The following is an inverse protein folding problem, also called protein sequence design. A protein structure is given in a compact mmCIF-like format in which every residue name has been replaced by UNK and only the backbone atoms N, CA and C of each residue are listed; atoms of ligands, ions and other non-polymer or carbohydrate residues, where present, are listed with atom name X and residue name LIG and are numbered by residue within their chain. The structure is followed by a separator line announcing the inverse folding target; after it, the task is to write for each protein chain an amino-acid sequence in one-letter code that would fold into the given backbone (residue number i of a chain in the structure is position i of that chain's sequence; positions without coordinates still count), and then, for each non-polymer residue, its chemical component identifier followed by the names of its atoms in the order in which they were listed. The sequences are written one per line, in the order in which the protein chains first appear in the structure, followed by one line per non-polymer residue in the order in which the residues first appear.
data_IF_907108925591
#
_entry.id   IF_907108925591
#
_cell.length_a   1.000
_cell.length_b   1.000
_cell.length_c   1.000
_cell.angle_alpha   90.00
_cell.angle_beta   90.00
_cell.angle_gamma   90.00
#
_symmetry.space_group_name_H-M   'P 1'
#
loop_
_entity.id
_entity.type
_entity.pdbx_description
1 polymer ?
#
# COMPACT_ATOMS: atom_id res chain seq x y z
N UNK A 1 20.76 -3.55 -24.59
CA UNK A 1 20.80 -4.56 -23.45
C UNK A 1 20.15 -5.42 -22.80
N UNK A 2 20.25 -6.98 -23.47
CA UNK A 2 18.77 -7.67 -23.10
C UNK A 2 18.77 -7.95 -21.80
N UNK A 3 18.07 -7.70 -21.47
CA UNK A 3 17.66 -8.52 -19.74
C UNK A 3 16.48 -9.69 -20.08
N UNK A 4 17.66 -10.67 -19.41
CA UNK A 4 17.18 -12.06 -19.73
C UNK A 4 16.01 -12.60 -18.84
N UNK A 5 14.84 -12.93 -19.14
CA UNK A 5 13.80 -13.67 -18.62
C UNK A 5 14.63 -14.60 -17.33
N UNK A 6 14.19 -14.51 -16.74
CA UNK A 6 14.32 -14.87 -15.20
C UNK A 6 13.08 -16.55 -15.00
N UNK A 7 13.12 -17.42 -15.02
CA UNK A 7 12.01 -18.15 -14.75
C UNK A 7 11.67 -18.28 -13.59
N UNK A 8 10.16 -18.16 -12.85
CA UNK A 8 9.58 -18.42 -11.85
C UNK A 8 9.99 -19.85 -11.74
N UNK A 9 10.83 -20.05 -10.92
CA UNK A 9 10.92 -21.76 -9.99
C UNK A 9 10.42 -21.48 -8.99
N UNK A 10 8.97 -22.20 -8.97
CA UNK A 10 8.37 -22.61 -7.74
C UNK A 10 8.91 -23.62 -7.67
N UNK A 11 9.52 -23.67 -6.39
CA UNK A 11 10.36 -24.83 -5.67
C UNK A 11 8.99 -25.35 -4.81
N UNK A 12 8.64 -26.34 -4.69
CA UNK A 12 7.42 -27.06 -4.12
C UNK A 12 8.07 -27.75 -3.01
N UNK A 13 8.21 -26.78 -2.12
CA UNK A 13 8.19 -26.91 -0.22
C UNK A 13 6.83 -27.70 0.48
N UNK A 14 6.55 -28.96 0.38
CA UNK A 14 4.93 -29.24 1.32
C UNK A 14 6.11 -28.79 2.40
N UNK A 15 5.02 -27.71 3.02
CA UNK A 15 4.71 -27.29 4.10
C UNK A 15 3.10 -27.19 4.36
N UNK A 16 2.41 -27.97 5.11
CA UNK A 16 0.98 -27.89 5.23
C UNK A 16 0.74 -26.18 5.88
N UNK A 17 1.06 -25.55 5.28
CA UNK A 17 0.08 -24.00 5.32
C UNK A 17 -1.60 -24.67 5.30
N UNK A 18 -1.70 -23.85 6.79
CA UNK A 18 -3.29 -24.04 6.97
C UNK A 18 -3.40 -22.50 6.37
N UNK A 19 -3.87 -22.49 5.00
CA UNK A 19 -4.25 -21.27 4.26
C UNK A 19 -5.40 -20.28 4.90
N UNK A 20 -3.95 -19.67 5.49
CA UNK A 20 -4.91 -18.22 6.07
C UNK A 20 -5.69 -17.78 5.35
N UNK A 21 -6.70 -17.81 5.49
CA UNK A 21 -7.66 -16.73 4.54
C UNK A 21 -7.49 -15.87 4.42
N UNK A 22 -7.57 -14.94 3.49
CA UNK A 22 -7.39 -13.49 3.30
C UNK A 22 -8.55 -12.83 3.72
N UNK A 23 -7.90 -11.96 4.14
CA UNK A 23 -9.34 -10.58 4.67
C UNK A 23 -9.98 -9.78 3.50
N UNK A 24 -9.10 -9.86 2.33
CA UNK A 24 -9.50 -9.26 1.19
C UNK A 24 -8.71 -10.61 0.35
N UNK A 25 -9.83 -10.95 -0.55
CA UNK A 25 -9.47 -11.81 -2.12
C UNK A 25 -9.60 -11.45 -2.92
N UNK A 26 -9.10 -11.01 -4.01
CA UNK A 26 -9.87 -10.81 -5.62
C UNK A 26 -9.02 -12.22 -6.73
N UNK A 27 -9.80 -12.51 -7.30
CA UNK A 27 -9.73 -14.15 -7.59
C UNK A 27 -9.88 -13.89 -9.55
N UNK A 28 -8.93 -13.80 -10.86
CA UNK A 28 -8.86 -12.91 -11.66
C UNK A 28 -10.13 -11.99 -11.81
N UNK A 29 -10.55 -10.74 -11.42
CA UNK A 29 -11.21 -9.79 -10.89
C UNK A 29 -10.91 -9.10 -12.34
N UNK A 30 -12.19 -8.92 -13.31
CA UNK A 30 -12.29 -8.00 -14.64
C UNK A 30 -13.78 -7.25 -14.49
N UNK A 31 -13.28 -6.01 -14.84
CA UNK A 31 -14.49 -4.99 -15.18
C UNK A 31 -14.62 -4.22 -16.46
N UNK A 32 -15.62 -4.52 -17.25
CA UNK A 32 -15.80 -3.78 -18.23
C UNK A 32 -16.90 -3.26 -18.18
N UNK A 33 -17.20 -2.28 -18.92
CA UNK A 33 -18.42 -1.31 -18.77
C UNK A 33 -18.64 -1.06 -20.23
N UNK A 34 -20.12 -0.40 -20.81
CA UNK A 34 -20.61 -0.51 -21.64
C UNK A 34 -20.68 -1.92 -22.53
N UNK A 35 -21.20 -2.28 -23.55
CA UNK A 35 -21.26 -3.13 -24.48
C UNK A 35 -20.62 -2.82 -26.32
N UNK A 36 -19.99 -4.13 -27.01
CA UNK A 36 -19.54 -3.76 -28.10
C UNK A 36 -18.55 -3.09 -27.87
N UNK A 37 -18.54 -2.11 -29.56
CA UNK A 37 -17.54 -1.37 -29.73
C UNK A 37 -17.71 -0.46 -28.64
N UNK A 38 -17.83 0.25 -27.72
CA UNK A 38 -17.85 0.91 -26.98
C UNK A 38 -17.68 0.40 -25.29
N UNK A 39 -17.58 -0.65 -25.07
CA UNK A 39 -17.00 -1.55 -24.34
C UNK A 39 -15.70 -0.90 -24.15
N UNK A 40 -15.60 -0.79 -22.18
CA UNK A 40 -14.06 -0.11 -21.93
C UNK A 40 -13.73 -1.34 -21.05
N UNK A 41 -12.77 -1.75 -20.56
CA UNK A 41 -12.22 -2.72 -19.27
C UNK A 41 -11.66 -1.92 -18.73
N UNK A 42 -11.90 -1.99 -17.50
CA UNK A 42 -11.26 -1.01 -16.60
C UNK A 42 -10.78 -1.48 -15.63
N UNK A 43 -11.17 -2.80 -15.42
CA UNK A 43 -10.37 -3.94 -14.69
C UNK A 43 -9.96 -5.24 -15.34
N UNK A 44 -8.84 -5.88 -15.42
CA UNK A 44 -8.03 -6.87 -16.57
C UNK A 44 -7.96 -7.92 -15.60
N UNK A 45 -8.16 -8.71 -15.17
CA UNK A 45 -7.67 -10.15 -14.72
C UNK A 45 -6.77 -9.91 -13.03
N UNK A 46 -7.25 -9.01 -12.65
CA UNK A 46 -6.50 -8.39 -10.61
C UNK A 46 -6.60 -9.94 -10.07
N UNK A 47 -5.62 -10.82 -9.32
CA UNK A 47 -5.74 -11.62 -8.51
C UNK A 47 -4.77 -10.92 -7.20
N UNK A 48 -5.15 -10.68 -6.60
CA UNK A 48 -4.38 -10.55 -4.92
C UNK A 48 -5.35 -10.90 -3.78
N UNK A 49 -4.32 -11.34 -2.82
CA UNK A 49 -5.02 -10.82 -1.66
C UNK A 49 -3.94 -10.03 -0.21
N UNK A 50 -5.05 -9.93 0.48
CA UNK A 50 -4.41 -9.03 2.21
C UNK A 50 -4.54 -9.99 2.79
N UNK A 51 -4.03 -9.75 3.55
CA UNK A 51 -3.91 -10.63 4.99
C UNK A 51 -4.25 -9.85 6.33
N UNK A 52 -4.53 -10.56 7.30
CA UNK A 52 -5.07 -9.92 8.82
C UNK A 52 -3.45 -9.35 8.93
N UNK A 53 -3.86 -8.14 9.97
CA UNK A 53 -2.65 -7.60 10.18
C UNK A 53 -1.55 -6.71 9.43
N UNK A 54 -1.40 -6.41 8.44
CA UNK A 54 -0.80 -5.68 7.35
C UNK A 54 -1.77 -4.79 6.52
N UNK A 55 -0.62 -3.72 5.94
CA UNK A 55 -1.06 -2.71 5.92
C UNK A 55 -0.98 -2.59 3.98
N UNK A 56 -1.49 -3.06 3.19
CA UNK A 56 -1.89 -3.34 1.59
C UNK A 56 -2.06 -2.19 1.11
N UNK A 57 -1.10 -1.59 -0.03
CA UNK A 57 -1.38 -0.84 -0.74
C UNK A 57 -1.65 -1.01 -2.19
N UNK A 58 -2.58 -0.25 -2.79
CA UNK A 58 -3.17 -0.66 -4.25
C UNK A 58 -2.46 0.40 -5.23
N UNK A 59 -1.68 0.85 -6.09
CA UNK A 59 -0.95 2.06 -5.90
C UNK A 59 -0.91 1.93 -8.01
N UNK A 60 -1.05 2.86 -8.28
CA UNK A 60 -1.54 3.50 -9.46
C UNK A 60 -1.71 4.70 -10.13
N UNK A 61 -1.39 5.30 -11.39
CA UNK A 61 -2.26 6.41 -11.71
C UNK A 61 -3.41 6.99 -11.95
N UNK A 62 -3.90 8.11 -12.38
CA UNK A 62 -5.16 8.15 -12.55
C UNK A 62 -5.95 7.42 -13.16
N UNK A 63 -7.00 6.91 -13.28
CA UNK A 63 -7.83 5.70 -14.46
C UNK A 63 -7.17 4.49 -13.94
N UNK A 64 -5.93 3.93 -13.68
CA UNK A 64 -5.56 2.57 -13.48
C UNK A 64 -6.62 1.45 -12.92
N UNK A 65 -7.49 2.39 -12.28
CA UNK A 65 -9.15 1.28 -11.76
C UNK A 65 -8.84 1.38 -10.66
N UNK A 66 -8.22 1.69 -9.83
CA UNK A 66 -8.42 1.78 -8.64
C UNK A 66 -9.70 1.74 -7.74
N UNK A 67 -10.15 3.26 -7.70
CA UNK A 67 -11.82 3.01 -7.17
C UNK A 67 -12.79 2.21 -7.90
N UNK A 68 -12.66 1.23 -9.24
CA UNK A 68 -13.03 0.39 -9.80
C UNK A 68 -12.94 -0.77 -9.39
N UNK A 69 -11.93 -1.11 -8.23
CA UNK A 69 -11.14 -2.09 -7.71
C UNK A 69 -11.96 -2.27 -6.18
N UNK A 70 -11.79 -1.27 -5.43
CA UNK A 70 -12.72 -0.65 -4.36
C UNK A 70 -14.41 -0.63 -4.20
N UNK A 71 -14.60 -0.56 -4.95
CA UNK A 71 -16.11 -0.43 -5.56
C UNK A 71 -16.20 -2.06 -5.56
N UNK A 72 -15.59 -2.68 -6.48
CA UNK A 72 -16.22 -4.34 -6.59
C UNK A 72 -15.61 -4.85 -5.18
N UNK A 73 -14.74 -4.58 -4.54
CA UNK A 73 -14.23 -5.02 -3.10
C UNK A 73 -15.45 -4.76 -2.17
N UNK A 74 -16.01 -3.84 -2.00
CA UNK A 74 -17.14 -3.84 -1.13
C UNK A 74 -18.43 -4.15 -1.53
N UNK A 75 -18.75 -4.78 -3.03
CA UNK A 75 -19.97 -5.32 -3.55
C UNK A 75 -20.92 -3.90 -4.00
N UNK A 76 -20.33 -2.43 -3.91
CA UNK A 76 -20.78 -1.53 -4.78
C UNK A 76 -21.07 -1.95 -6.24
N UNK A 77 -20.53 -2.63 -7.29
CA UNK A 77 -20.09 -2.59 -8.61
C UNK A 77 -20.61 -4.02 -8.54
N UNK A 78 -20.82 -5.15 -8.98
CA UNK A 78 -20.36 -6.58 -10.20
C UNK A 78 -19.40 -6.72 -10.60
N UNK A 79 -18.26 -7.42 -10.64
CA UNK A 79 -17.26 -7.78 -11.36
C UNK A 79 -17.68 -8.17 -12.53
N UNK A 80 -17.59 -7.97 -13.53
CA UNK A 80 -17.77 -8.89 -15.25
C UNK A 80 -16.85 -10.00 -15.07
N UNK A 81 -16.18 -10.85 -14.73
CA UNK A 81 -15.62 -11.84 -14.04
C UNK A 81 -14.86 -11.88 -13.32
N UNK A 82 -14.07 -13.29 -12.66
CA UNK A 82 -13.57 -13.46 -11.47
C UNK A 82 -14.82 -13.09 -9.90
N UNK A 83 -14.26 -13.41 -8.91
CA UNK A 83 -14.62 -13.76 -7.93
C UNK A 83 -13.68 -12.83 -6.70
N UNK A 84 -14.71 -12.14 -5.91
CA UNK A 84 -14.28 -11.21 -4.52
C UNK A 84 -14.70 -11.62 -3.24
N UNK A 85 -13.97 -12.24 -2.49
CA UNK A 85 -14.15 -12.52 -1.32
C UNK A 85 -13.73 -11.67 -0.35
N UNK A 86 -13.85 -11.23 1.02
CA UNK A 86 -13.56 -10.73 2.26
C UNK A 86 -13.96 -11.75 3.34
N UNK A 87 -13.44 -11.59 4.04
CA UNK A 87 -13.24 -12.65 5.28
C UNK A 87 -13.55 -14.18 5.16
N UNK A 88 -12.67 -14.32 4.05
CA UNK A 88 -13.48 -16.30 3.00
C UNK A 88 -14.77 -16.12 2.87
N UNK A 89 -15.62 -15.23 3.07
CA UNK A 89 -17.26 -15.20 2.18
C UNK A 89 -16.95 -14.53 0.86
N UNK A 90 -18.03 -14.86 -0.06
CA UNK A 90 -18.54 -14.13 -1.00
C UNK A 90 -18.90 -12.58 -0.84
N UNK A 91 -18.26 -11.77 -1.19
CA UNK A 91 -18.86 -10.33 -1.14
C UNK A 91 -20.69 -9.57 -1.31
N UNK A 92 -21.00 -10.69 -2.00
CA UNK A 92 -22.34 -10.97 -1.70
C UNK A 92 -23.14 -10.97 -0.79
N UNK A 93 -22.11 -11.84 0.16
CA UNK A 93 -22.60 -12.33 1.70
C UNK A 93 -22.71 -11.12 2.36
N UNK A 94 -23.70 -10.49 3.01
CA UNK A 94 -24.39 -9.29 3.57
C UNK A 94 -23.27 -9.57 4.92
N UNK A 95 -23.35 -10.70 5.81
CA UNK A 95 -22.60 -11.09 7.02
C UNK A 95 -20.80 -10.90 6.77
N UNK A 96 -20.40 -11.04 5.53
CA UNK A 96 -19.01 -10.24 5.16
C UNK A 96 -19.05 -8.98 5.30
N UNK A 97 -19.76 -8.00 4.57
CA UNK A 97 -19.53 -6.50 4.49
C UNK A 97 -20.06 -6.13 5.88
N UNK A 98 -20.87 -6.74 6.76
CA UNK A 98 -20.64 -5.98 8.45
C UNK A 98 -19.23 -6.26 8.98
N UNK A 99 -18.36 -6.89 8.60
CA UNK A 99 -17.19 -6.93 9.08
C UNK A 99 -15.99 -5.92 8.72
N UNK A 100 -16.43 -5.32 7.53
CA UNK A 100 -15.60 -4.59 6.73
C UNK A 100 -16.14 -2.79 7.08
N UNK A 101 -14.71 -2.09 7.11
CA UNK A 101 -15.16 -0.73 6.95
C UNK A 101 -14.90 0.04 6.06
N UNK A 102 -14.98 1.22 5.67
CA UNK A 102 -14.37 1.92 4.54
C UNK A 102 -14.77 3.47 4.56
N UNK A 103 -14.07 3.52 3.56
CA UNK A 103 -13.48 5.55 3.54
C UNK A 103 -13.71 5.27 1.74
N UNK A 104 -14.80 5.79 1.48
CA UNK A 104 -14.56 5.83 -0.16
C UNK A 104 -15.45 7.45 -0.70
N UNK A 105 -14.37 7.92 -1.78
CA UNK A 105 -15.22 9.05 -2.37
C UNK A 105 -14.89 10.18 -0.92
N UNK A 106 -14.09 10.40 0.62
CA UNK A 106 -13.77 11.18 1.10
C UNK A 106 -15.40 11.56 2.03
N UNK A 107 -16.05 10.39 2.40
CA UNK A 107 -17.41 9.98 3.02
C UNK A 107 -18.66 11.23 3.11
N UNK A 108 -19.37 10.24 2.86
CA UNK A 108 -20.88 11.25 3.22
C UNK A 108 -21.25 11.80 3.97
N UNK A 109 -21.12 13.35 4.77
CA UNK A 109 -21.04 13.79 5.91
C UNK A 109 -22.39 14.91 5.87
N UNK A 110 -23.32 15.20 6.86
CA UNK A 110 -24.38 15.98 7.21
C UNK A 110 -23.85 17.13 7.36
N UNK A 111 -23.22 18.31 6.36
CA UNK A 111 -22.61 19.28 7.03
C UNK A 111 -22.95 20.18 8.28
N UNK A 112 -24.19 19.87 8.53
CA UNK A 112 -24.90 21.18 9.71
C UNK A 112 -24.59 20.46 10.93
N UNK A 113 -24.65 19.17 10.57
CA UNK A 113 -24.53 18.46 12.28
C UNK A 113 -22.90 18.31 12.75
N UNK A 114 -22.78 18.59 13.63
CA UNK A 114 -21.29 17.84 14.43
C UNK A 114 -20.98 16.47 13.79
N UNK A 115 -19.43 16.36 14.12
CA UNK A 115 -18.89 15.15 13.84
C UNK A 115 -19.69 14.11 14.66
N UNK A 116 -19.42 14.68 15.90
CA UNK A 116 -20.62 13.28 17.21
C UNK A 116 -21.42 12.61 16.57
N UNK A 117 -22.60 13.92 16.21
CA UNK A 117 -23.57 13.72 15.80
C UNK A 117 -23.91 13.17 13.76
N UNK A 118 -22.78 13.28 13.34
CA UNK A 118 -22.82 12.13 12.05
C UNK A 118 -22.77 11.07 12.67
N UNK A 119 -21.53 10.65 13.72
CA UNK A 119 -21.09 9.39 13.63
C UNK A 119 -22.19 8.93 14.70
N UNK A 120 -23.06 9.42 15.19
CA UNK A 120 -24.25 9.18 15.72
C UNK A 120 -25.55 8.18 14.95
N UNK A 121 -25.25 9.22 14.55
CA UNK A 121 -26.45 8.94 12.63
C UNK A 121 -25.83 7.69 12.06
N UNK A 122 -25.07 7.53 11.36
CA UNK A 122 -24.22 6.72 10.81
C UNK A 122 -24.51 5.01 11.97
N UNK A 123 -24.16 5.27 13.05
CA UNK A 123 -24.12 4.11 14.16
C UNK A 123 -25.09 3.59 13.79
N UNK A 124 -26.74 4.66 14.02
CA UNK A 124 -27.86 4.04 14.36
C UNK A 124 -28.29 3.11 12.60
N UNK A 125 -28.23 3.69 11.97
CA UNK A 125 -28.61 3.52 10.42
C UNK A 125 -27.83 2.00 10.18
N UNK A 126 -26.21 1.84 10.60
CA UNK A 126 -25.92 0.49 10.33
C UNK A 126 -26.29 -0.40 11.88
N UNK A 127 -27.22 -0.25 12.68
CA UNK A 127 -27.56 -1.12 13.69
C UNK A 127 -26.53 -0.74 15.05
N UNK A 128 -25.47 -0.11 14.71
CA UNK A 128 -24.53 -0.05 16.52
C UNK A 128 -25.14 1.06 16.87
N UNK A 129 -25.88 1.13 17.27
CA UNK A 129 -26.54 2.31 18.09
C UNK A 129 -25.77 2.46 19.67
N UNK A 130 -25.47 1.56 19.92
CA UNK A 130 -24.37 1.23 21.30
C UNK A 130 -22.61 1.70 20.65
N UNK A 131 -22.44 1.99 19.77
CA UNK A 131 -21.13 2.39 19.25
C UNK A 131 -20.58 2.86 20.45
N UNK A 132 -19.59 3.29 21.01
CA UNK A 132 -17.83 3.63 21.85
C UNK A 132 -17.81 5.25 20.98
N UNK A 133 -18.76 6.00 20.48
CA UNK A 133 -18.39 7.10 19.52
C UNK A 133 -17.05 8.05 20.29
N UNK A 134 -17.79 8.15 21.79
CA UNK A 134 -15.99 8.78 22.22
C UNK A 134 -15.00 8.54 22.06
N UNK A 135 -14.58 7.00 22.44
CA UNK A 135 -13.02 6.06 21.99
C UNK A 135 -13.04 6.59 20.55
N UNK A 136 -14.54 6.60 19.77
CA UNK A 136 -13.41 6.57 17.88
C UNK A 136 -13.34 8.12 17.95
N UNK A 137 -13.54 8.81 18.21
CA UNK A 137 -13.38 10.27 18.69
C UNK A 137 -11.60 10.22 18.87
N UNK A 138 -11.80 9.78 20.13
CA UNK A 138 -10.45 9.82 20.80
C UNK A 138 -9.51 9.56 19.70
N UNK A 139 -9.82 8.07 19.21
CA UNK A 139 -8.60 7.11 18.35
C UNK A 139 -8.52 8.07 17.34
N UNK A 140 -9.00 8.63 16.35
CA UNK A 140 -8.65 9.92 15.44
C UNK A 140 -8.22 11.54 15.79
N UNK A 141 -8.25 11.49 17.08
CA UNK A 141 -8.01 12.99 17.32
C UNK A 141 -9.31 14.30 17.32
N UNK A 142 -10.21 14.01 17.51
CA UNK A 142 -11.39 14.60 16.86
C UNK A 142 -11.96 15.17 18.30
N UNK A 143 -11.69 14.78 19.18
CA UNK A 143 -12.14 15.01 20.40
C UNK A 143 -12.50 16.65 20.63
N UNK A 144 -11.68 17.17 21.05
CA UNK A 144 -11.94 19.03 20.82
C UNK A 144 -12.80 19.59 20.02
N UNK A 145 -12.98 18.93 18.56
CA UNK A 145 -13.62 19.61 17.60
C UNK A 145 -15.00 18.29 17.53
N UNK A 146 -14.83 17.72 18.45
CA UNK A 146 -16.49 16.68 18.33
C UNK A 146 -17.69 17.50 18.26
N UNK A 147 -18.15 18.57 18.63
CA UNK A 147 -19.11 19.16 18.91
C UNK A 147 -19.20 20.05 17.56
N UNK A 148 -17.93 20.53 16.87
CA UNK A 148 -18.14 21.52 16.20
C UNK A 148 -18.81 21.06 14.83
N UNK A 149 -19.68 21.82 13.60
CA UNK A 149 -20.15 21.51 12.71
C UNK A 149 -19.09 21.44 11.69
N UNK A 150 -19.83 19.75 10.47
CA UNK A 150 -18.70 19.15 10.03
C UNK A 150 -18.35 20.09 8.57
N UNK A 151 -19.53 21.10 8.00
CA UNK A 151 -18.99 22.37 7.19
C UNK A 151 -17.77 22.90 7.54
N UNK A 152 -17.51 23.43 8.89
CA UNK A 152 -16.08 23.75 9.40
C UNK A 152 -15.03 22.87 9.96
N UNK A 153 -14.74 21.81 9.12
CA UNK A 153 -13.63 20.95 9.17
C UNK A 153 -12.85 20.95 7.93
N UNK A 154 -11.87 21.28 8.73
CA UNK A 154 -10.57 21.03 7.41
C UNK A 154 -10.56 19.18 6.50
N UNK A 155 -10.36 19.27 5.67
CA UNK A 155 -10.04 17.81 4.76
C UNK A 155 -9.34 17.07 5.67
N UNK A 156 -8.24 17.28 6.14
CA UNK A 156 -8.04 16.05 7.24
C UNK A 156 -8.65 15.91 8.29
N UNK A 157 -9.64 16.59 9.22
CA UNK A 157 -10.77 16.39 10.08
C UNK A 157 -11.37 15.64 9.08
N UNK A 158 -12.05 15.51 8.32
CA UNK A 158 -12.86 14.91 7.10
C UNK A 158 -12.39 13.68 7.20
N UNK A 159 -11.45 13.49 7.08
CA UNK A 159 -10.75 12.25 6.35
C UNK A 159 -10.26 11.81 7.88
N UNK A 160 -10.11 12.22 9.11
CA UNK A 160 -10.38 11.49 10.55
C UNK A 160 -11.66 11.29 10.68
N UNK A 161 -12.53 12.01 10.46
CA UNK A 161 -14.15 11.60 10.82
C UNK A 161 -14.15 10.54 9.85
N UNK A 162 -13.92 10.11 8.74
CA UNK A 162 -14.18 9.30 7.48
C UNK A 162 -13.53 7.91 8.25
N UNK A 163 -12.49 7.98 8.75
CA UNK A 163 -11.38 6.75 9.16
C UNK A 163 -12.35 6.39 10.74
N UNK A 164 -12.94 7.15 11.30
CA UNK A 164 -13.85 7.15 12.14
C UNK A 164 -15.20 6.43 12.21
N UNK A 165 -15.84 6.76 10.99
CA UNK A 165 -17.13 6.22 10.50
C UNK A 165 -17.03 4.81 9.54
N UNK A 166 -16.08 4.84 9.59
CA UNK A 166 -15.61 3.19 8.94
C UNK A 166 -14.93 2.13 10.12
N UNK A 167 -15.01 2.87 11.39
CA UNK A 167 -14.40 2.04 12.47
C UNK A 167 -15.88 2.05 13.47
N UNK A 168 -17.02 1.97 13.08
CA UNK A 168 -18.13 2.31 13.94
C UNK A 168 -18.65 0.84 14.20
N UNK A 169 -18.23 -0.36 13.64
CA UNK A 169 -18.83 -1.70 13.53
C UNK A 169 -17.41 -2.65 14.35
N UNK A 170 -16.36 -1.69 14.81
CA UNK A 170 -15.01 -2.98 14.76
C UNK A 170 -14.77 -3.65 13.73
N UNK A 171 -14.58 -3.25 12.54
CA UNK A 171 -14.28 -4.05 11.52
C UNK A 171 -13.00 -4.22 11.29
N UNK A 172 -13.08 -5.95 11.14
CA UNK A 172 -12.07 -6.43 10.50
C UNK A 172 -10.84 -6.07 9.34
N UNK A 173 -11.43 -5.74 8.74
CA UNK A 173 -11.03 -4.93 6.95
C UNK A 173 -11.53 -3.77 7.49
N UNK A 174 -10.35 -2.77 6.94
CA UNK A 174 -10.46 -1.34 6.41
C UNK A 174 -10.12 -0.91 5.07
N UNK A 175 -11.52 -0.48 4.39
CA UNK A 175 -10.86 -0.52 2.76
C UNK A 175 -10.59 1.54 2.82
N UNK A 176 -9.51 1.81 2.42
CA UNK A 176 -9.60 3.55 2.21
C UNK A 176 -9.30 3.84 0.57
N UNK A 177 -10.18 4.76 0.29
CA UNK A 177 -10.22 4.97 -1.11
C UNK A 177 -9.16 6.70 -0.76
N UNK A 178 -7.81 6.96 -1.17
CA UNK A 178 -7.31 7.92 -1.44
C UNK A 178 -7.26 8.53 0.11
N UNK A 179 -6.82 7.99 1.37
CA UNK A 179 -6.87 8.20 2.45
C UNK A 179 -6.07 9.65 2.95
N UNK A 180 -4.41 9.92 2.56
CA UNK A 180 -4.15 10.87 2.87
C UNK A 180 -4.05 12.21 1.54
N UNK A 181 -5.41 11.85 0.77
CA UNK A 181 -4.86 13.26 -0.63
C UNK A 181 -5.80 14.36 -0.42
N UNK A 182 -4.65 15.67 -0.92
CA UNK A 182 -5.39 16.57 -0.45
C UNK A 182 -4.78 17.58 1.37
N UNK A 183 -4.25 16.48 2.20
CA UNK A 183 -3.57 16.84 3.30
C UNK A 183 -2.22 17.38 3.45
N UNK A 184 -2.10 18.48 3.97
CA UNK A 184 -0.53 18.59 4.58
C UNK A 184 0.12 17.73 5.12
N UNK A 185 1.38 18.61 5.16
CA UNK A 185 2.44 17.13 5.76
C UNK A 185 2.06 16.55 6.95
N UNK A 186 1.92 17.33 8.12
CA UNK A 186 1.21 16.65 9.24
C UNK A 186 0.34 15.81 9.59
N UNK A 187 -1.16 16.47 8.50
CA UNK A 187 -1.75 15.40 8.26
C UNK A 187 -1.71 13.99 7.96
N UNK A 188 -0.67 13.98 6.85
CA UNK A 188 -0.38 13.14 6.17
C UNK A 188 0.45 12.07 7.19
N UNK A 189 1.29 12.47 8.26
CA UNK A 189 1.61 11.84 9.46
C UNK A 189 0.89 11.03 10.50
N UNK A 190 -0.29 12.43 10.93
CA UNK A 190 -1.26 11.69 11.30
C UNK A 190 -2.05 10.53 11.09
N UNK A 191 -2.33 10.60 9.98
CA UNK A 191 -3.21 9.76 8.89
C UNK A 191 -1.98 8.42 8.96
N UNK A 192 -0.85 8.60 8.62
CA UNK A 192 0.22 7.30 8.83
C UNK A 192 -0.23 6.11 10.18
N UNK A 193 0.17 7.74 11.06
CA UNK A 193 0.10 6.77 12.77
C UNK A 193 -0.74 6.23 12.49
N UNK A 194 -2.33 6.94 12.44
CA UNK A 194 -3.95 6.00 12.53
C UNK A 194 -3.78 4.59 11.86
N UNK A 195 -3.34 4.88 10.57
CA UNK A 195 -3.54 3.61 9.86
C UNK A 195 -2.54 2.45 10.28
N UNK A 196 -1.65 2.64 10.42
CA UNK A 196 -0.63 1.67 11.44
C UNK A 196 -1.41 1.26 12.30
N UNK A 197 -1.66 1.95 13.68
CA UNK A 197 -2.19 1.58 14.49
C UNK A 197 -3.57 0.93 14.23
N UNK A 198 -4.08 0.96 13.23
CA UNK A 198 -5.37 -0.28 13.07
C UNK A 198 -4.42 -1.61 12.80
N UNK A 199 -3.74 -1.56 11.99
CA UNK A 199 -2.97 -3.05 11.54
C UNK A 199 -2.12 -3.63 12.80
N UNK A 200 -1.36 -2.69 13.87
CA UNK A 200 -1.04 -3.17 15.06
C UNK A 200 -2.25 -3.96 15.80
N UNK A 201 -3.55 -3.34 15.68
CA UNK A 201 -4.43 -3.83 16.49
C UNK A 201 -5.26 -5.50 15.83
N UNK A 202 -4.36 -5.71 14.80
CA UNK A 202 -4.84 -6.83 13.94
C UNK A 202 -5.78 -6.58 12.84
N UNK A 203 -5.79 -5.53 12.70
CA UNK A 203 -6.74 -5.60 11.52
C UNK A 203 -6.17 -5.26 9.89
N UNK A 204 -6.75 -5.66 8.75
CA UNK A 204 -6.47 -5.90 7.54
C UNK A 204 -6.41 -4.50 7.12
N UNK A 205 -5.75 -3.75 6.57
CA UNK A 205 -5.74 -2.48 6.18
C UNK A 205 -5.63 -2.42 4.40
N UNK A 206 -6.61 -2.10 3.36
CA UNK A 206 -6.23 -2.15 1.97
C UNK A 206 -6.76 -0.54 1.94
N UNK A 207 -5.91 0.29 0.90
CA UNK A 207 -5.75 1.37 0.98
C UNK A 207 -5.30 1.71 -0.62
N UNK A 208 -5.69 2.60 -1.24
CA UNK A 208 -5.51 2.87 -2.60
C UNK A 208 -4.53 4.46 -2.35
N UNK A 209 -3.67 4.70 -3.28
CA UNK A 209 -2.77 5.82 -3.22
C UNK A 209 -1.76 6.00 -4.58
N UNK A 210 -1.80 7.47 -4.99
CA UNK A 210 -1.19 8.40 -5.97
C UNK A 210 0.44 8.45 -5.70
N UNK A 211 0.13 8.27 -3.69
CA UNK A 211 1.34 9.22 -3.22
C UNK A 211 3.00 8.23 -2.73
N UNK A 212 3.51 7.84 -3.79
CA UNK A 212 4.42 6.23 -3.86
C UNK A 212 5.23 6.26 -2.81
N UNK A 213 5.89 7.97 -2.30
CA UNK A 213 6.35 7.92 -0.98
C UNK A 213 5.66 7.92 0.50
N UNK A 214 4.60 8.26 0.62
CA UNK A 214 3.26 7.81 1.44
C UNK A 214 3.56 6.15 1.65
N UNK A 215 3.18 5.63 0.85
CA UNK A 215 2.97 4.02 0.47
C UNK A 215 4.55 3.23 0.70
N UNK A 216 5.71 3.79 0.79
CA UNK A 216 6.55 3.49 1.24
C UNK A 216 7.25 3.47 2.72
N UNK A 217 6.50 4.59 3.20
CA UNK A 217 6.28 4.47 4.48
C UNK A 217 5.38 4.28 5.48
N UNK A 218 4.06 3.26 5.06
CA UNK A 218 3.00 3.02 4.93
C UNK A 218 3.18 1.83 5.03
N UNK A 219 2.97 0.88 3.87
CA UNK A 219 2.39 -0.40 3.71
C UNK A 219 3.38 -1.23 3.82
N UNK A 220 3.00 -2.71 4.26
CA UNK A 220 3.95 -3.84 4.25
C UNK A 220 4.20 -4.51 3.07
N UNK A 221 3.16 -4.61 2.36
CA UNK A 221 2.96 -5.50 0.71
C UNK A 221 2.41 -4.00 -0.10
N UNK A 222 2.38 -4.05 -1.66
CA UNK A 222 2.40 -2.87 -2.49
C UNK A 222 1.49 -4.21 -3.81
N UNK A 223 0.31 -3.21 -4.18
CA UNK A 223 0.15 -3.86 -5.98
C UNK A 223 0.38 -2.88 -6.25
N UNK A 224 1.38 -2.91 -7.79
CA UNK A 224 1.10 -1.65 -9.01
C UNK A 224 0.29 -2.02 -9.52
N UNK A 225 -0.62 -1.06 -9.93
CA UNK A 225 -1.48 -1.09 -11.19
C UNK A 225 -1.44 -0.02 -12.13
N UNK A 226 -0.94 -0.68 -13.39
CA UNK A 226 -1.97 0.47 -14.81
C UNK A 226 -2.42 0.15 -15.39
N UNK A 227 -3.66 0.46 -16.29
CA UNK A 227 -4.16 0.45 -17.58
C UNK A 227 -5.37 -0.70 -17.00
N UNK A 228 -5.70 -0.58 -15.96
CA UNK A 228 -6.58 -2.15 -15.56
C UNK A 228 -5.92 -2.76 -15.13
N UNK A 229 -4.40 -3.30 -15.01
CA UNK A 229 -4.05 -4.61 -14.76
C UNK A 229 -2.97 -4.89 -13.59
N UNK A 230 -2.84 -5.65 -13.14
CA UNK A 230 -1.82 -5.72 -11.89
C UNK A 230 -0.28 -5.91 -12.67
N UNK A 231 0.40 -5.06 -12.49
CA UNK A 231 2.15 -5.20 -12.76
C UNK A 231 2.70 -6.35 -12.12
N UNK A 232 3.00 -5.35 -11.04
CA UNK A 232 3.66 -5.91 -10.04
C UNK A 232 3.25 -6.37 -8.35
N UNK A 233 3.52 -7.41 -7.80
CA UNK A 233 2.61 -7.52 -6.52
C UNK A 233 4.20 -8.04 -5.24
N UNK A 234 4.74 -6.99 -4.19
CA UNK A 234 5.56 -7.69 -3.47
C UNK A 234 5.77 -6.91 -1.93
N UNK A 235 5.98 -7.80 -1.33
CA UNK A 235 6.74 -6.51 -0.45
C UNK A 235 7.69 -4.70 -0.16
N UNK A 236 7.28 -4.39 -0.09
CA UNK A 236 7.71 -2.83 0.28
C UNK A 236 9.15 -3.37 0.10
N UNK A 237 9.48 -3.24 1.21
CA UNK A 237 10.83 -3.59 1.41
C UNK A 237 11.86 -4.57 1.02
N UNK A 238 11.21 -5.57 -0.48
CA UNK A 238 11.59 -6.38 -1.13
C UNK A 238 11.67 -5.50 -2.40
N UNK A 239 11.32 -4.54 -2.88
CA UNK A 239 10.91 -3.61 -3.98
C UNK A 239 12.11 -2.60 -3.81
N UNK A 240 12.34 -1.84 -2.45
CA UNK A 240 13.46 -1.15 -2.11
C UNK A 240 14.48 -1.59 -1.85
N UNK A 241 14.77 -2.35 -1.43
CA UNK A 241 16.06 -3.21 -1.62
C UNK A 241 16.69 -3.57 -3.05
N UNK A 242 17.84 -2.39 -3.16
CA UNK A 242 18.89 -2.48 -4.29
C UNK A 242 19.77 -3.85 -4.33
N UNK A 243 19.78 -4.22 -5.52
CA UNK A 243 20.92 -4.84 -6.00
C UNK A 243 22.88 -4.29 -5.45
N UNK A 244 23.19 -3.14 -5.40
CA UNK A 244 23.79 -2.53 -5.06
C UNK A 244 24.14 -2.24 -3.58
N UNK A 245 25.42 -1.71 -3.28
CA UNK A 245 25.83 -0.71 -1.97
C UNK A 245 26.68 0.30 -2.82
N UNK A 246 26.05 1.69 -1.68
CA UNK A 246 27.09 2.45 -2.32
C UNK A 246 27.81 2.90 -1.10
N UNK A 247 29.18 2.82 -1.49
CA UNK A 247 30.39 3.19 -0.85
C UNK A 247 31.21 4.46 -0.65
N UNK A 248 31.40 4.90 0.31
CA UNK A 248 32.39 6.26 0.25
C UNK A 248 33.44 5.56 0.95
N UNK A 249 34.60 5.77 0.05
CA UNK A 249 35.62 5.36 0.80
C UNK A 249 37.51 5.86 0.06
N UNK A 250 38.10 5.71 0.80
CA UNK A 250 39.93 6.72 0.66
C UNK A 250 40.63 5.36 0.65
N UNK A 251 41.61 5.34 -0.37
CA UNK A 251 41.46 5.91 -1.38
C UNK A 251 40.94 5.52 -2.57
N UNK A 252 40.00 6.01 -3.19
CA UNK A 252 38.72 5.45 -4.52
C UNK A 252 39.63 4.36 -5.34
N UNK A 253 41.15 4.55 -5.74
CA UNK A 253 41.53 3.82 -6.39
C UNK A 253 41.61 2.17 -5.99
N UNK A 254 42.00 2.36 -4.72
CA UNK A 254 42.35 0.85 -3.82
C UNK A 254 40.74 0.19 -3.65
N UNK A 255 39.97 1.19 -3.35
CA UNK A 255 38.54 1.06 -3.32
C UNK A 255 38.35 -0.16 -4.23
N UNK A 256 38.33 0.70 -5.67
CA UNK A 256 37.93 -0.09 -6.97
C UNK A 256 38.69 -1.00 -6.79
N UNK A 257 40.10 -1.66 -6.97
CA UNK A 257 40.97 -2.26 -6.87
C UNK A 257 40.26 -3.41 -6.15
N UNK A 258 40.73 -3.14 -5.14
CA UNK A 258 39.95 -4.48 -4.12
C UNK A 258 38.38 -4.95 -4.12
N UNK A 259 37.77 -4.19 -4.64
CA UNK A 259 36.29 -4.71 -5.06
C UNK A 259 36.04 -5.21 -6.21
N UNK A 260 37.21 -5.01 -7.32
CA UNK A 260 36.75 -5.45 -9.13
C UNK A 260 36.63 -6.76 -9.01
N UNK A 261 37.10 -7.99 -8.15
CA UNK A 261 37.43 -8.82 -8.14
C UNK A 261 35.89 -9.67 -7.72
N UNK A 262 35.19 -8.83 -7.03
CA UNK A 262 33.87 -9.36 -6.75
C UNK A 262 32.24 -9.29 -8.08
N UNK A 263 32.95 -8.47 -8.70
CA UNK A 263 31.61 -7.64 -9.97
C UNK A 263 32.51 -6.41 -10.13
N UNK A 264 31.61 -5.70 -11.00
CA UNK A 264 31.63 -4.20 -11.47
C UNK A 264 31.29 -3.29 -10.52
N UNK A 265 32.35 -2.28 -10.33
CA UNK A 265 32.21 -0.94 -9.45
C UNK A 265 32.30 0.25 -10.26
N UNK A 266 31.04 1.20 -10.46
CA UNK A 266 30.87 2.09 -10.97
C UNK A 266 30.91 3.38 -10.07
N UNK A 267 31.85 4.29 -10.72
CA UNK A 267 32.03 5.80 -10.25
C UNK A 267 30.62 6.55 -10.31
N UNK A 268 30.02 6.53 -8.96
CA UNK A 268 28.54 7.36 -8.81
C UNK A 268 28.77 8.94 -8.21
N UNK A 269 28.24 9.69 -8.19
CA UNK A 269 27.98 10.95 -7.01
C UNK A 269 28.18 10.34 -5.97
N UNK A 270 29.23 11.08 -5.08
CA UNK A 270 29.58 11.00 -3.64
C UNK A 270 30.02 9.56 -3.29
N UNK A 271 30.89 8.55 -4.15
CA UNK A 271 31.46 7.74 -4.06
C UNK A 271 31.22 6.60 -5.18
N UNK A 272 31.45 5.11 -5.15
CA UNK A 272 31.02 4.19 -5.47
C UNK A 272 29.77 3.25 -5.30
N UNK A 273 29.40 2.65 -6.41
CA UNK A 273 28.01 1.71 -7.00
C UNK A 273 28.82 0.46 -6.60
N UNK A 274 28.77 -0.76 -6.12
CA UNK A 274 29.00 -1.81 -6.27
C UNK A 274 28.06 -3.01 -6.16
N UNK A 275 27.77 -4.02 -7.06
CA UNK A 275 26.72 -5.11 -7.58
C UNK A 275 26.89 -6.05 -6.31
N UNK A 276 26.39 -5.22 -5.13
CA UNK A 276 26.27 -6.73 -4.07
C UNK A 276 25.13 -6.46 -2.92
N UNK A 277 24.28 -6.89 -2.57
CA UNK A 277 23.05 -7.08 -1.90
C UNK A 277 23.65 -6.80 -0.65
N UNK A 278 22.83 -6.05 0.01
CA UNK A 278 22.92 -5.52 1.86
C UNK A 278 23.24 -6.74 2.72
N UNK A 279 23.09 -8.12 2.67
CA UNK A 279 23.75 -9.07 3.43
C UNK A 279 24.89 -9.14 2.88
N UNK A 280 25.66 -8.72 1.82
CA UNK A 280 27.28 -8.50 1.64
C UNK A 280 28.04 -7.51 2.10
N UNK A 281 27.40 -6.40 2.53
CA UNK A 281 28.06 -5.55 3.32
C UNK A 281 28.98 -5.71 4.63
N UNK A 282 29.07 -6.67 4.98
CA UNK A 282 29.72 -7.14 6.00
C UNK A 282 31.08 -7.80 5.65
N UNK A 283 31.21 -8.63 4.59
CA UNK A 283 32.23 -8.89 3.30
C UNK A 283 32.96 -7.95 2.99
N UNK A 284 32.17 -6.92 2.48
CA UNK A 284 32.59 -5.69 1.05
C UNK A 284 33.63 -4.96 2.37
N UNK A 285 32.74 -4.57 3.59
CA UNK A 285 33.80 -3.70 4.61
C UNK A 285 35.07 -4.40 5.05
N UNK A 286 34.99 -5.57 4.80
CA UNK A 286 36.06 -6.56 5.33
C UNK A 286 37.38 -6.38 4.10
N UNK A 287 36.80 -6.79 3.22
CA UNK A 287 38.10 -6.71 1.97
C UNK A 287 38.45 -5.07 1.94
N UNK A 288 37.58 -3.97 1.68
CA UNK A 288 37.83 -2.72 2.04
C UNK A 288 39.12 -2.30 2.90
N UNK A 289 38.98 -3.04 4.83
CA UNK A 289 39.47 -2.99 5.35
C UNK A 289 40.77 -3.38 5.13
N UNK A 290 40.73 -4.87 4.39
CA UNK A 290 42.09 -5.85 4.21
C UNK A 290 42.98 -5.07 3.43
N UNK A 291 42.50 -4.19 2.59
CA UNK A 291 43.10 -3.12 1.38
C UNK A 291 43.51 -1.88 2.13
N UNK A 292 43.21 -1.73 3.42
CA UNK A 292 43.99 -0.50 3.89
C UNK A 292 43.24 0.78 3.33
N UNK A 293 41.64 0.57 3.10
CA UNK A 293 40.84 1.21 2.12
C UNK A 293 40.69 2.14 3.80
N UNK A 294 40.19 3.01 3.64
CA UNK A 294 39.19 3.83 4.74
C UNK A 294 37.76 3.90 4.35
N UNK A 295 36.91 3.60 5.10
CA UNK A 295 35.31 3.25 4.57
C UNK A 295 34.50 4.73 5.31
N UNK A 296 34.33 5.64 4.56
CA UNK A 296 33.35 6.64 5.80
C UNK A 296 31.73 6.22 5.24
N UNK A 297 31.11 5.61 4.31
CA UNK A 297 29.68 5.45 4.11
C UNK A 297 29.73 3.71 3.54
N UNK A 298 28.89 2.93 3.76
CA UNK A 298 28.61 1.54 3.34
C UNK A 298 27.53 1.41 3.51
N UNK A 299 26.18 1.89 2.46
CA UNK A 299 24.99 1.53 2.62
C UNK A 299 24.68 0.85 0.98
N UNK A 300 22.94 -0.17 1.73
CA UNK A 300 22.18 -0.19 0.17
C UNK A 300 21.81 0.84 -0.39
N UNK A 301 21.92 0.54 -1.72
CA UNK A 301 21.13 1.33 -3.04
C UNK A 301 20.14 1.02 -2.66
N UNK A 302 19.02 1.97 -2.01
CA UNK A 302 17.65 1.89 -2.18
C UNK A 302 16.77 2.52 -3.49
N UNK A 303 16.21 1.36 -3.94
CA UNK A 303 15.49 1.68 -4.66
C UNK A 303 14.18 2.78 -4.52
N UNK A 304 13.87 3.61 -5.15
CA UNK A 304 12.41 4.82 -4.55
C UNK A 304 11.14 3.96 -5.30
N UNK A 305 9.99 3.30 -4.73
CA UNK A 305 9.45 3.02 -5.55
C UNK A 305 8.57 3.87 -6.71
N UNK A 306 8.61 5.63 -6.64
CA UNK A 306 8.75 6.03 -8.15
C UNK A 306 9.61 5.73 -9.39
N UNK A 307 10.88 5.37 -9.07
CA UNK A 307 11.84 4.90 -9.88
C UNK A 307 11.40 3.75 -10.41
N UNK A 308 10.98 3.02 -9.63
CA UNK A 308 10.15 1.34 -10.22
C UNK A 308 9.37 1.58 -11.06
N UNK A 309 8.24 2.20 -10.41
CA UNK A 309 6.97 2.41 -10.87
C UNK A 309 7.02 3.38 -12.18
N UNK A 310 7.90 3.93 -12.41
CA UNK A 310 8.43 4.87 -13.84
C UNK A 310 9.06 4.26 -14.81
N UNK A 311 9.93 3.14 -14.45
CA UNK A 311 10.32 1.66 -15.52
C UNK A 311 9.22 1.07 -15.65
N UNK A 312 8.48 0.78 -14.94
CA UNK A 312 7.39 -0.60 -15.31
C UNK A 312 6.13 -0.09 -15.99
N UNK A 313 6.53 1.71 -15.97
CA UNK A 313 4.90 2.41 -16.74
C UNK A 313 5.54 3.03 -18.12
N UNK A 314 6.62 2.63 -18.38
CA UNK A 314 7.67 3.91 -19.84
C UNK A 314 7.49 2.15 -20.41
N UNK A 315 7.78 0.95 -19.96
CA UNK A 315 8.17 0.02 -21.00
C UNK A 315 6.95 -0.63 -21.44
N UNK A 316 5.84 -0.54 -20.73
CA UNK A 316 4.43 -0.76 -21.48
C UNK A 316 3.82 0.60 -22.67
N UNK A 317 4.61 1.38 -23.56
CA UNK A 317 4.57 2.30 -24.79
C UNK A 317 4.87 2.15 -26.12
N UNK A 318 5.30 0.72 -25.96
CA UNK A 318 5.89 -0.12 -27.42
C UNK A 318 4.68 -1.23 -27.73
#
# INVERSE_FOLDING_TARGET
MRISHLPVVFEQGTVSMEETVGALELRSVSKTYGRGPKARTAVSDVTLSVRHGEVYGFLGPNGAGKSTTIRMALGLIRPSGGEVRLLGRAVSDPGALRRVGSLVDGGAFYPFLSGRDNLRVLARTQGHAGAAIGSLLERVDLVGDADRKVKDYSLGMKQRLGVAAALLNDPELVILDEPANGLDVAGIQDMRALIRGLAADGKAVFLSSHLLHEVELLCDRVAIVAKGQLLQEAAVRDLLEGDALHVEAEPVEAAIAALAARGPVERVAGGLRVEARRADAPDVARHLHAAGVDIYRLASYEHSLETIFLTMTKDGHD
#
